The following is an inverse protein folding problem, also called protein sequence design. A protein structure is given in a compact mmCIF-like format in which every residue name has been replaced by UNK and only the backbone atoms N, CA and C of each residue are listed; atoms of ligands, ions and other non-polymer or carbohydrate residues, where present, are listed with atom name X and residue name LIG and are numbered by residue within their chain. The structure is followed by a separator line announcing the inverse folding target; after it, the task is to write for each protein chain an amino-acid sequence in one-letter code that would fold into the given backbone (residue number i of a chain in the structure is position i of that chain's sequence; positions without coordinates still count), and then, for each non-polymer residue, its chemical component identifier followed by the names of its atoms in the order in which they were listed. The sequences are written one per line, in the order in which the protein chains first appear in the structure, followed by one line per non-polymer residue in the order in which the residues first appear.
data_IF_964976744865
#
_entry.id   IF_964976744865
#
_cell.length_a   1.000
_cell.length_b   1.000
_cell.length_c   1.000
_cell.angle_alpha   90.00
_cell.angle_beta   90.00
_cell.angle_gamma   90.00
#
_symmetry.space_group_name_H-M   'P 1'
#
loop_
_entity.id
_entity.type
_entity.pdbx_description
1 polymer ?
#
# COMPACT_ATOMS: atom_id res chain seq x y z
N UNK A 1 74.46 16.13 -31.84
CA UNK A 1 73.68 16.52 -31.28
C UNK A 1 73.22 17.28 -32.31
N UNK A 2 72.00 16.62 -32.93
CA UNK A 2 71.50 17.55 -34.51
C UNK A 2 70.25 18.08 -33.95
N UNK A 3 70.91 19.76 -34.47
CA UNK A 3 69.48 20.84 -34.79
C UNK A 3 67.93 20.65 -35.18
N UNK A 4 67.28 20.91 -34.60
CA UNK A 4 65.88 20.90 -35.57
C UNK A 4 65.66 22.62 -35.74
N UNK A 5 65.38 22.92 -37.15
CA UNK A 5 64.94 23.79 -38.04
C UNK A 5 63.53 24.27 -37.87
N UNK A 6 62.96 25.20 -37.61
CA UNK A 6 61.80 25.47 -37.20
C UNK A 6 60.82 25.42 -38.88
N UNK A 7 59.96 25.14 -37.72
CA UNK A 7 58.86 25.33 -39.13
C UNK A 7 58.79 26.36 -39.62
N UNK A 8 58.59 26.42 -41.17
CA UNK A 8 58.45 27.79 -41.74
C UNK A 8 56.84 27.67 -41.86
N UNK A 9 56.61 28.85 -41.52
CA UNK A 9 55.06 28.70 -42.05
C UNK A 9 54.31 28.78 -43.74
N UNK A 10 53.31 28.06 -44.13
CA UNK A 10 53.34 27.91 -45.28
C UNK A 10 53.34 28.93 -46.02
N UNK A 11 53.66 28.77 -47.18
CA UNK A 11 54.35 30.11 -48.21
C UNK A 11 53.16 30.54 -48.66
N UNK A 12 52.32 29.48 -49.28
CA UNK A 12 50.95 29.46 -50.25
C UNK A 12 49.96 30.41 -48.92
N UNK A 13 49.98 30.28 -47.64
CA UNK A 13 48.33 30.81 -47.03
C UNK A 13 49.13 32.52 -47.22
N UNK A 14 50.44 32.51 -47.13
CA UNK A 14 51.40 34.23 -47.11
C UNK A 14 50.66 34.36 -48.23
N UNK A 15 51.41 34.11 -49.54
CA UNK A 15 50.55 34.47 -51.13
C UNK A 15 48.88 34.99 -50.89
N UNK A 16 48.55 33.61 -50.53
CA UNK A 16 46.69 33.93 -50.48
C UNK A 16 45.99 35.17 -49.61
N UNK A 17 46.85 35.54 -48.44
CA UNK A 17 46.51 36.77 -47.82
C UNK A 17 46.74 37.72 -48.37
N UNK A 18 47.94 37.95 -48.86
CA UNK A 18 48.39 39.07 -49.43
C UNK A 18 47.74 39.00 -51.02
N UNK A 19 47.32 38.38 -52.00
CA UNK A 19 46.21 38.28 -52.31
C UNK A 19 44.85 38.85 -52.19
N UNK A 20 44.61 38.75 -51.80
CA UNK A 20 43.14 38.97 -50.25
C UNK A 20 43.50 40.39 -50.24
N UNK A 21 43.23 41.52 -50.32
CA UNK A 21 43.73 42.70 -50.49
C UNK A 21 42.26 43.41 -49.14
N UNK A 22 43.01 43.87 -48.52
CA UNK A 22 42.09 44.34 -47.28
C UNK A 22 40.77 45.00 -47.42
N UNK A 23 40.24 44.43 -48.78
CA UNK A 23 38.80 45.55 -49.15
C UNK A 23 37.70 44.27 -49.48
N UNK A 24 37.61 42.88 -48.78
CA UNK A 24 36.67 42.53 -48.91
C UNK A 24 36.58 41.77 -47.54
N UNK A 25 36.57 42.41 -46.26
CA UNK A 25 36.20 42.49 -44.66
C UNK A 25 34.38 43.38 -45.05
N UNK A 26 33.70 42.66 -44.69
CA UNK A 26 32.47 43.45 -44.88
C UNK A 26 32.30 44.41 -43.64
N UNK A 27 32.09 45.78 -43.90
CA UNK A 27 31.75 46.47 -42.91
C UNK A 27 30.28 46.27 -42.44
N UNK A 28 30.95 46.27 -40.94
CA UNK A 28 29.48 45.79 -39.82
C UNK A 28 29.75 46.96 -39.05
N UNK A 29 28.54 47.77 -39.45
CA UNK A 29 27.86 49.23 -38.31
C UNK A 29 27.77 48.47 -37.36
N UNK A 30 28.05 48.25 -36.17
CA UNK A 30 27.19 47.83 -35.15
C UNK A 30 26.78 48.49 -34.44
N UNK A 31 25.25 48.04 -34.61
CA UNK A 31 23.99 48.55 -33.64
C UNK A 31 24.18 48.05 -32.55
N UNK A 32 24.22 49.39 -31.54
CA UNK A 32 24.11 48.77 -30.38
C UNK A 32 22.59 49.11 -29.57
N UNK A 33 21.98 47.96 -29.83
CA UNK A 33 20.84 47.84 -29.67
C UNK A 33 20.48 48.02 -28.26
N UNK A 34 20.96 49.25 -27.59
CA UNK A 34 20.48 50.04 -26.17
C UNK A 34 18.61 50.17 -26.14
N UNK A 35 17.49 49.37 -26.27
CA UNK A 35 16.47 49.73 -26.12
C UNK A 35 15.69 50.41 -24.82
N UNK A 36 15.41 51.61 -25.15
CA UNK A 36 15.22 52.35 -23.91
C UNK A 36 13.85 51.21 -23.42
N UNK A 37 14.03 51.40 -21.86
CA UNK A 37 12.91 50.24 -21.33
C UNK A 37 11.53 50.82 -22.05
N UNK A 38 10.63 49.80 -21.55
CA UNK A 38 9.12 49.52 -22.60
C UNK A 38 8.58 50.89 -22.07
N UNK A 39 7.46 51.46 -22.31
CA UNK A 39 6.68 52.46 -21.05
C UNK A 39 5.37 51.57 -20.28
N UNK A 40 5.56 50.30 -20.61
CA UNK A 40 5.31 48.92 -19.46
C UNK A 40 6.20 49.05 -18.34
N UNK A 41 7.57 48.77 -18.45
CA UNK A 41 8.87 48.89 -17.61
C UNK A 41 8.78 49.50 -16.47
N UNK A 42 8.82 51.21 -17.35
CA UNK A 42 8.80 52.44 -16.66
C UNK A 42 7.44 52.58 -15.52
N UNK A 43 6.30 51.99 -15.67
CA UNK A 43 4.83 52.03 -15.52
C UNK A 43 5.16 51.27 -14.37
N UNK A 44 5.62 50.06 -14.44
CA UNK A 44 5.61 49.06 -13.12
C UNK A 44 6.56 49.34 -11.97
N UNK A 45 8.11 49.67 -12.73
CA UNK A 45 8.70 50.73 -11.72
C UNK A 45 8.13 51.80 -11.01
N UNK A 46 7.77 52.47 -11.63
CA UNK A 46 7.10 53.20 -10.82
C UNK A 46 5.97 53.13 -9.45
N UNK A 47 5.52 52.01 -10.24
CA UNK A 47 4.30 51.20 -8.92
C UNK A 47 5.06 51.07 -7.93
N UNK A 48 6.29 50.24 -8.47
CA UNK A 48 6.99 49.49 -7.20
C UNK A 48 7.27 50.35 -6.32
N UNK A 49 8.28 51.57 -6.73
CA UNK A 49 8.82 52.77 -6.24
C UNK A 49 7.77 52.99 -5.24
N UNK A 50 6.41 53.49 -5.61
CA UNK A 50 5.38 54.05 -4.93
C UNK A 50 4.95 53.34 -4.01
N UNK A 51 4.60 51.58 -4.17
CA UNK A 51 4.39 50.85 -2.99
C UNK A 51 5.60 50.67 -1.98
N UNK A 52 6.66 50.89 -2.71
CA UNK A 52 7.56 50.69 -1.02
C UNK A 52 7.66 52.29 0.02
N UNK A 53 7.71 53.12 -1.04
CA UNK A 53 7.21 54.63 -0.65
C UNK A 53 6.25 54.57 0.57
N UNK A 54 5.05 54.30 -0.19
CA UNK A 54 3.81 54.18 1.28
C UNK A 54 4.07 53.07 2.25
N UNK A 55 4.81 51.95 2.09
CA UNK A 55 4.79 51.13 3.08
C UNK A 55 6.17 51.77 3.80
N UNK A 56 7.32 52.71 3.39
CA UNK A 56 8.72 53.44 4.37
C UNK A 56 7.39 54.57 5.25
N UNK A 57 6.71 54.95 4.78
CA UNK A 57 5.67 56.34 5.18
C UNK A 57 4.41 55.55 6.43
N UNK A 58 4.11 54.32 6.30
CA UNK A 58 3.30 53.18 7.30
C UNK A 58 3.25 53.63 8.83
N UNK A 59 2.80 54.34 9.23
CA UNK A 59 2.92 54.46 10.90
C UNK A 59 2.22 53.06 11.61
N UNK A 60 3.23 52.51 11.99
CA UNK A 60 2.90 51.64 12.90
C UNK A 60 2.15 51.72 14.00
N UNK A 61 1.93 52.99 14.28
CA UNK A 61 1.08 53.24 15.78
C UNK A 61 -0.57 53.29 14.85
N UNK A 62 -0.76 53.52 13.90
CA UNK A 62 -2.29 53.08 12.91
C UNK A 62 -3.11 52.29 12.93
N UNK A 63 -2.19 50.91 13.43
CA UNK A 63 -2.60 49.77 13.67
C UNK A 63 -3.42 49.78 15.42
N UNK A 64 -4.47 49.06 14.76
CA UNK A 64 -5.22 48.68 16.16
C UNK A 64 -5.01 47.96 16.86
N UNK A 65 -4.72 48.05 18.06
CA UNK A 65 -4.09 47.34 19.27
C UNK A 65 -5.20 45.66 19.16
N UNK A 66 -5.50 45.31 18.69
CA UNK A 66 -6.64 43.95 18.86
C UNK A 66 -6.08 43.43 20.75
N UNK A 67 -7.11 43.40 20.99
CA UNK A 67 -7.13 42.20 22.73
C UNK A 67 -7.44 41.29 21.87
N UNK A 68 -6.47 40.11 22.77
CA UNK A 68 -6.63 38.60 22.30
C UNK A 68 -7.81 37.91 24.21
N UNK A 69 -8.73 37.74 23.59
CA UNK A 69 -9.56 37.09 24.74
C UNK A 69 -8.54 35.64 25.01
N UNK A 70 -8.85 35.13 25.74
CA UNK A 70 -8.09 34.06 25.75
C UNK A 70 -9.08 33.01 26.38
N UNK A 71 -10.00 32.29 25.53
CA UNK A 71 -11.47 31.95 26.39
C UNK A 71 -10.24 30.79 27.24
N UNK A 72 -10.75 30.94 28.36
CA UNK A 72 -10.75 29.95 29.76
C UNK A 72 -11.31 28.58 29.19
N UNK A 73 -11.26 27.85 28.64
CA UNK A 73 -12.19 26.86 28.60
C UNK A 73 -12.62 25.86 30.10
N UNK A 74 -13.62 26.02 30.54
CA UNK A 74 -14.12 25.35 31.89
C UNK A 74 -13.94 23.88 31.86
N UNK A 75 -13.52 23.03 32.50
CA UNK A 75 -12.77 21.71 32.30
C UNK A 75 -14.24 20.54 31.95
N UNK A 76 -13.99 20.03 31.33
CA UNK A 76 -14.60 18.68 30.32
C UNK A 76 -15.59 18.45 31.64
N UNK A 77 -16.86 17.74 31.40
CA UNK A 77 -17.43 16.62 32.17
C UNK A 77 -16.86 15.74 32.12
N UNK A 78 -16.11 15.16 31.33
CA UNK A 78 -14.53 14.02 31.64
C UNK A 78 -14.19 14.56 33.09
N UNK A 79 -12.92 15.52 33.08
CA UNK A 79 -12.41 16.16 33.67
C UNK A 79 -12.62 16.19 34.73
N UNK A 80 -14.13 16.25 35.10
CA UNK A 80 -14.16 16.65 36.24
C UNK A 80 -14.73 15.33 37.41
N UNK A 81 -15.65 14.31 36.57
CA UNK A 81 -15.73 12.82 36.51
C UNK A 81 -14.51 12.38 37.32
N UNK A 82 -13.63 12.42 36.15
CA UNK A 82 -12.26 11.63 36.84
C UNK A 82 -11.15 12.12 37.83
N UNK A 83 -11.58 13.67 38.06
CA UNK A 83 -11.27 13.77 39.55
C UNK A 83 -11.79 13.07 40.56
N UNK A 84 -12.95 13.30 40.37
CA UNK A 84 -13.91 13.07 41.70
C UNK A 84 -14.04 11.42 41.67
N UNK A 85 -13.59 10.89 40.83
CA UNK A 85 -13.65 9.17 40.49
C UNK A 85 -12.01 8.71 41.39
N UNK A 86 -11.25 9.76 41.22
CA UNK A 86 -9.56 9.80 41.81
C UNK A 86 -9.82 10.14 43.38
N UNK A 87 -10.28 10.83 43.83
CA UNK A 87 -10.78 11.51 45.06
C UNK A 87 -11.49 10.54 45.79
N UNK A 88 -12.29 10.24 44.97
CA UNK A 88 -13.22 8.78 45.87
C UNK A 88 -12.52 7.52 46.22
N UNK A 89 -11.37 6.61 45.25
CA UNK A 89 -10.52 5.53 45.29
C UNK A 89 -9.23 6.46 46.39
N UNK A 90 -8.95 7.48 46.10
CA UNK A 90 -7.65 8.06 47.42
C UNK A 90 -8.40 7.79 48.82
N UNK A 91 -9.52 8.18 48.92
CA UNK A 91 -10.24 7.89 50.27
C UNK A 91 -10.99 6.46 50.39
N UNK A 92 -10.83 6.12 49.47
CA UNK A 92 -11.39 4.25 49.55
C UNK A 92 -9.94 3.65 50.33
N UNK A 93 -8.23 3.77 49.32
CA UNK A 93 -7.98 3.47 49.90
C UNK A 93 -6.98 4.03 51.04
N UNK A 94 -7.15 5.18 51.29
CA UNK A 94 -6.57 5.77 52.51
C UNK A 94 -7.33 4.92 54.18
N UNK A 95 -8.88 4.96 53.55
CA UNK A 95 -9.46 4.38 54.50
C UNK A 95 -9.95 2.68 54.84
N UNK A 96 -8.81 2.11 53.76
CA UNK A 96 -8.50 0.32 53.70
C UNK A 96 -8.13 -0.16 55.26
N UNK A 97 -8.80 -1.09 55.55
CA UNK A 97 -8.24 -1.79 57.00
C UNK A 97 -7.93 -2.94 56.87
N UNK A 98 -6.28 -2.56 56.86
CA UNK A 98 -5.30 -3.93 56.29
C UNK A 98 -5.53 -5.39 57.25
N UNK A 99 -6.26 -4.90 58.35
CA UNK A 99 -5.72 -6.50 59.50
C UNK A 99 -7.63 -7.51 59.04
N UNK A 100 -8.54 -6.76 57.78
CA UNK A 100 -8.99 -7.59 57.22
C UNK A 100 -8.67 -8.39 56.12
N UNK A 101 -7.29 -8.61 56.13
CA UNK A 101 -6.73 -8.95 54.70
C UNK A 101 -6.68 -10.33 55.61
N UNK A 102 -6.69 -11.35 54.99
CA UNK A 102 -6.40 -12.99 55.30
C UNK A 102 -4.95 -13.07 55.62
N UNK A 103 -4.27 -13.79 56.52
CA UNK A 103 -2.94 -14.01 56.24
C UNK A 103 -3.07 -14.76 55.34
N UNK A 104 -2.43 -14.73 53.93
CA UNK A 104 -2.18 -15.89 53.07
C UNK A 104 -0.23 -16.15 52.91
N UNK A 105 -0.25 -17.70 53.39
CA UNK A 105 1.43 -18.13 53.08
C UNK A 105 1.81 -18.32 51.99
N UNK A 106 2.29 -17.76 51.54
CA UNK A 106 2.80 -18.28 50.11
C UNK A 106 3.90 -19.24 50.37
N UNK A 107 3.50 -20.65 49.39
CA UNK A 107 4.41 -21.79 49.19
C UNK A 107 5.09 -21.63 48.10
N UNK A 108 6.52 -21.41 48.45
CA UNK A 108 7.25 -22.08 46.97
C UNK A 108 7.11 -23.51 46.50
N UNK A 109 6.29 -23.56 44.67
CA UNK A 109 6.87 -24.82 44.50
C UNK A 109 7.73 -25.33 43.98
N UNK A 110 8.73 -25.45 44.60
CA UNK A 110 9.94 -26.35 43.71
C UNK A 110 9.33 -27.69 43.08
N UNK A 111 8.82 -27.53 41.87
CA UNK A 111 8.94 -28.78 40.99
C UNK A 111 9.90 -29.46 40.65
N UNK A 112 10.30 -30.41 41.17
CA UNK A 112 11.65 -31.09 40.09
C UNK A 112 11.34 -31.45 38.54
N UNK A 113 12.56 -31.48 37.96
CA UNK A 113 12.09 -31.41 36.20
C UNK A 113 11.80 -32.47 36.50
N UNK A 114 10.83 -32.66 35.24
CA UNK A 114 10.14 -34.44 35.01
C UNK A 114 10.87 -35.06 34.56
N UNK A 115 10.73 -36.18 34.41
CA UNK A 115 11.38 -37.49 33.18
C UNK A 115 11.84 -36.95 31.99
N UNK A 116 10.51 -36.35 31.66
CA UNK A 116 10.68 -35.85 30.46
C UNK A 116 11.51 -34.53 30.37
N UNK A 117 11.69 -33.79 30.89
CA UNK A 117 12.46 -32.63 30.89
C UNK A 117 14.17 -33.23 31.12
N UNK A 118 14.28 -33.93 31.75
CA UNK A 118 15.43 -34.75 31.84
C UNK A 118 16.11 -35.37 30.26
N UNK A 119 15.19 -36.13 29.64
CA UNK A 119 15.29 -36.69 28.38
C UNK A 119 15.52 -35.15 27.12
N UNK A 120 14.48 -34.70 27.32
CA UNK A 120 14.61 -33.43 26.35
C UNK A 120 15.91 -32.78 26.70
N UNK A 121 16.90 -32.37 27.68
CA UNK A 121 17.89 -32.17 27.89
C UNK A 121 19.15 -32.81 27.46
N UNK A 122 18.80 -34.08 27.75
CA UNK A 122 19.81 -35.33 27.14
C UNK A 122 20.00 -35.43 25.84
N UNK A 123 19.22 -35.67 24.89
CA UNK A 123 18.51 -35.50 23.96
C UNK A 123 19.16 -33.86 23.12
N UNK A 124 19.16 -32.71 24.07
CA UNK A 124 19.61 -31.23 22.79
C UNK A 124 21.34 -31.61 23.26
N UNK A 125 21.58 -32.07 24.26
CA UNK A 125 23.18 -32.41 24.66
C UNK A 125 23.89 -32.99 24.04
N UNK A 126 23.45 -34.15 23.65
CA UNK A 126 23.78 -35.07 22.21
C UNK A 126 23.64 -34.38 21.05
N UNK A 127 22.45 -33.74 20.89
CA UNK A 127 22.32 -33.16 18.88
C UNK A 127 23.48 -32.24 19.28
N UNK A 128 23.77 -31.33 20.26
CA UNK A 128 25.07 -30.31 19.96
C UNK A 128 26.40 -30.79 19.90
N UNK A 129 26.87 -32.08 20.14
CA UNK A 129 27.59 -33.03 20.67
C UNK A 129 28.02 -33.09 19.33
N UNK A 130 27.22 -33.64 18.30
CA UNK A 130 26.90 -34.17 17.36
C UNK A 130 27.17 -33.63 16.31
N UNK A 131 26.94 -32.33 16.15
CA UNK A 131 26.96 -31.01 15.31
C UNK A 131 28.35 -30.13 15.79
N UNK A 132 28.98 -30.22 16.74
CA UNK A 132 30.23 -29.47 17.27
C UNK A 132 31.23 -30.69 16.92
N UNK A 133 31.04 -32.14 17.24
CA UNK A 133 32.10 -32.64 16.17
C UNK A 133 31.82 -33.60 14.97
N UNK A 134 31.05 -32.31 14.13
CA UNK A 134 31.22 -32.60 12.65
C UNK A 134 32.35 -32.00 11.84
N UNK A 135 32.42 -33.26 11.34
CA UNK A 135 33.76 -33.08 10.44
C UNK A 135 33.44 -31.97 8.69
N UNK A 136 33.65 -31.37 8.74
CA UNK A 136 33.31 -30.61 7.11
C UNK A 136 34.01 -31.36 5.83
N UNK A 137 35.06 -32.31 6.07
CA UNK A 137 36.17 -33.24 5.19
C UNK A 137 34.61 -34.49 4.59
N UNK A 138 33.04 -34.32 5.64
CA UNK A 138 32.92 -35.31 5.26
C UNK A 138 31.13 -34.96 4.28
N UNK A 139 31.54 -33.19 3.96
CA UNK A 139 30.40 -33.00 3.26
C UNK A 139 31.50 -33.35 1.70
N UNK A 140 30.19 -33.25 0.97
CA UNK A 140 30.81 -33.64 -0.68
C UNK A 140 31.15 -32.48 -1.01
N UNK A 141 31.64 -32.03 -1.51
CA UNK A 141 31.83 -31.43 -2.85
C UNK A 141 31.10 -31.43 -4.16
N UNK A 142 30.17 -30.50 -4.14
CA UNK A 142 29.40 -30.55 -5.15
C UNK A 142 29.89 -29.26 -6.34
N UNK A 143 30.54 -29.82 -7.74
CA UNK A 143 30.54 -28.97 -8.70
C UNK A 143 29.27 -28.83 -9.23
N UNK A 144 29.08 -27.43 -9.16
CA UNK A 144 27.55 -26.87 -10.38
C UNK A 144 28.23 -26.72 -11.30
N UNK A 145 27.14 -27.41 -12.03
CA UNK A 145 28.02 -27.44 -13.72
C UNK A 145 26.81 -26.42 -14.43
N UNK A 146 26.75 -25.46 -14.72
CA UNK A 146 25.96 -24.76 -14.99
C UNK A 146 25.69 -25.08 -16.64
N UNK A 147 24.65 -25.54 -17.18
CA UNK A 147 24.35 -25.97 -18.30
C UNK A 147 24.38 -24.59 -19.16
N UNK A 148 25.58 -23.63 -19.84
CA UNK A 148 25.03 -23.06 -20.77
C UNK A 148 24.64 -23.65 -22.37
N UNK A 149 23.13 -23.19 -22.51
CA UNK A 149 22.92 -24.12 -24.02
C UNK A 149 23.21 -22.86 -25.11
N UNK A 150 23.93 -23.17 -26.25
CA UNK A 150 24.71 -22.40 -27.31
C UNK A 150 23.19 -22.62 -27.82
N UNK A 151 23.53 -21.47 -28.60
CA UNK A 151 21.93 -20.60 -29.45
C UNK A 151 22.04 -21.94 -30.33
N UNK A 152 20.90 -22.18 -30.42
CA UNK A 152 20.33 -23.60 -31.65
C UNK A 152 20.65 -22.75 -33.35
N UNK A 153 20.46 -24.06 -34.10
CA UNK A 153 20.70 -23.65 -35.65
C UNK A 153 18.97 -22.79 -35.48
N UNK A 154 18.34 -22.98 -35.14
CA UNK A 154 16.65 -22.35 -35.47
C UNK A 154 16.69 -21.25 -35.12
N UNK A 155 17.60 -20.57 -33.97
CA UNK A 155 17.53 -19.15 -33.37
C UNK A 155 18.58 -18.48 -33.88
N UNK A 156 19.86 -19.14 -34.14
CA UNK A 156 20.41 -18.34 -35.35
C UNK A 156 19.77 -17.56 -36.90
N UNK A 157 19.33 -18.69 -37.05
CA UNK A 157 18.43 -18.17 -38.74
C UNK A 157 17.43 -17.55 -37.90
N UNK A 158 16.48 -17.40 -36.85
CA UNK A 158 15.86 -16.47 -36.54
C UNK A 158 16.05 -15.44 -36.38
N UNK A 159 17.62 -14.95 -35.82
CA UNK A 159 18.04 -13.67 -35.44
C UNK A 159 18.62 -12.79 -36.82
N UNK A 160 18.99 -14.06 -37.80
CA UNK A 160 19.39 -13.87 -39.64
C UNK A 160 18.07 -12.78 -40.01
N UNK A 161 17.11 -13.48 -39.95
CA UNK A 161 15.88 -13.25 -40.53
C UNK A 161 15.30 -11.46 -39.66
N UNK A 162 15.59 -11.65 -38.65
CA UNK A 162 15.16 -10.17 -38.03
C UNK A 162 15.40 -9.32 -38.34
N UNK A 163 17.08 -9.36 -38.71
CA UNK A 163 18.47 -8.30 -38.67
C UNK A 163 17.86 -8.09 -40.29
N UNK A 164 17.70 -9.06 -40.90
CA UNK A 164 17.40 -8.60 -42.55
C UNK A 164 15.81 -7.92 -42.74
N UNK A 165 15.14 -8.19 -41.42
CA UNK A 165 13.68 -7.14 -42.02
C UNK A 165 14.01 -5.84 -41.60
N UNK A 166 14.82 -5.70 -39.98
CA UNK A 166 14.97 -4.25 -39.46
C UNK A 166 15.94 -3.46 -40.46
N UNK A 167 16.72 -4.27 -41.22
CA UNK A 167 17.40 -3.60 -42.30
C UNK A 167 16.89 -3.25 -43.21
N UNK A 168 15.60 -4.39 -43.60
CA UNK A 168 15.08 -3.57 -44.92
C UNK A 168 13.96 -2.30 -44.92
N UNK A 169 13.44 -2.36 -43.08
CA UNK A 169 12.53 -1.49 -42.67
C UNK A 169 13.37 0.18 -42.70
N UNK A 170 14.38 -0.34 -41.81
CA UNK A 170 14.92 0.93 -41.71
C UNK A 170 15.91 1.54 -43.25
N UNK A 171 15.96 0.99 -44.43
CA UNK A 171 15.97 1.42 -45.52
C UNK A 171 14.88 2.47 -46.38
N UNK A 172 13.82 1.65 -45.59
CA UNK A 172 12.76 2.18 -46.60
C UNK A 172 12.68 4.16 -46.49
N UNK A 173 12.49 4.49 -47.95
CA UNK A 173 11.97 6.06 -48.08
C UNK A 173 10.36 6.06 -47.85
N UNK A 174 10.01 7.11 -47.27
CA UNK A 174 8.92 7.95 -47.32
C UNK A 174 8.41 8.25 -48.81
N UNK A 175 9.28 8.56 -49.65
CA UNK A 175 8.58 8.78 -51.27
C UNK A 175 8.63 7.92 -51.91
N UNK A 176 8.52 6.25 -50.89
CA UNK A 176 7.97 5.10 -52.02
C UNK A 176 6.90 5.20 -51.73
N UNK A 177 6.43 5.87 -50.44
CA UNK A 177 4.79 5.33 -50.34
C UNK A 177 4.39 6.21 -51.56
N UNK A 178 2.59 5.61 -52.19
CA UNK A 178 1.83 6.19 -53.21
C UNK A 178 1.17 7.22 -52.24
N UNK A 179 0.86 8.69 -52.61
CA UNK A 179 -0.06 9.50 -51.68
C UNK A 179 -1.07 9.44 -51.74
N UNK A 180 -1.49 9.53 -50.47
CA UNK A 180 -2.84 9.09 -50.36
C UNK A 180 -4.08 10.64 -49.77
N UNK A 181 -4.70 11.18 -50.55
CA UNK A 181 -5.96 11.86 -50.18
C UNK A 181 -6.62 11.41 -49.10
N UNK A 182 -6.73 11.98 -47.82
CA UNK A 182 -7.14 11.81 -46.70
C UNK A 182 -8.85 12.96 -46.95
N UNK A 183 -9.78 12.55 -46.87
CA UNK A 183 -11.04 13.39 -47.55
C UNK A 183 -11.92 12.99 -46.20
N UNK A 184 -11.53 14.14 -45.07
CA UNK A 184 -12.33 14.22 -43.79
C UNK A 184 -14.02 14.58 -44.43
N UNK A 185 -14.44 13.51 -44.15
CA UNK A 185 -16.00 14.05 -44.24
C UNK A 185 -16.73 14.67 -42.75
N UNK A 186 -16.26 16.29 -42.62
CA UNK A 186 -17.03 16.77 -41.99
C UNK A 186 -18.59 16.85 -42.09
N UNK A 187 -18.95 15.39 -40.75
CA UNK A 187 -20.95 15.90 -40.98
C UNK A 187 -21.42 16.85 -40.35
N UNK A 188 -22.44 17.52 -40.85
CA UNK A 188 -23.19 18.60 -40.06
C UNK A 188 -24.28 17.99 -38.97
N UNK A 189 -24.22 18.50 -37.68
CA UNK A 189 -25.37 17.68 -36.97
C UNK A 189 -26.77 17.83 -37.81
N UNK A 190 -27.43 16.46 -37.51
CA UNK A 190 -28.57 16.22 -38.24
C UNK A 190 -29.75 17.29 -37.36
N UNK A 191 -30.86 17.13 -38.04
CA UNK A 191 -32.52 17.67 -37.21
C UNK A 191 -32.71 17.18 -36.15
N UNK A 192 -32.24 15.72 -36.03
CA UNK A 192 -32.24 15.12 -35.25
C UNK A 192 -31.59 14.76 -34.01
N UNK A 193 -29.77 15.56 -33.98
CA UNK A 193 -29.34 15.79 -33.22
C UNK A 193 -29.68 16.70 -32.55
N UNK A 194 -30.07 17.86 -32.71
CA UNK A 194 -30.53 19.14 -32.22
C UNK A 194 -31.71 18.96 -31.78
N UNK A 195 -32.66 18.42 -32.09
CA UNK A 195 -33.81 18.13 -31.43
C UNK A 195 -33.29 17.17 -30.13
N UNK A 196 -32.82 16.41 -30.15
CA UNK A 196 -32.43 15.52 -29.01
C UNK A 196 -31.55 16.26 -28.01
N UNK A 197 -30.51 16.97 -27.97
CA UNK A 197 -29.97 18.32 -27.22
C UNK A 197 -30.94 19.14 -26.76
N UNK A 198 -31.94 19.38 -27.36
CA UNK A 198 -33.06 20.55 -26.96
C UNK A 198 -34.03 19.82 -26.03
N UNK A 199 -33.99 18.49 -26.47
CA UNK A 199 -35.55 17.45 -25.39
C UNK A 199 -34.18 17.39 -24.19
N UNK A 200 -33.18 17.34 -24.39
CA UNK A 200 -32.04 16.93 -22.91
C UNK A 200 -31.90 18.45 -21.98
N UNK A 201 -31.76 19.25 -22.52
CA UNK A 201 -31.62 20.63 -22.65
C UNK A 201 -32.90 20.82 -21.63
N UNK A 202 -34.15 21.03 -22.12
CA UNK A 202 -35.46 20.94 -21.52
C UNK A 202 -35.53 20.16 -19.86
N UNK A 203 -35.32 18.80 -20.15
CA UNK A 203 -35.40 18.31 -18.78
C UNK A 203 -34.69 18.17 -18.26
N UNK A 204 -32.84 19.00 -18.38
CA UNK A 204 -31.90 19.40 -17.31
C UNK A 204 -32.74 20.55 -16.55
N UNK A 205 -33.04 21.48 -17.48
CA UNK A 205 -33.56 22.70 -16.85
C UNK A 205 -35.50 22.44 -15.87
N UNK A 206 -36.05 21.39 -16.53
CA UNK A 206 -37.15 21.32 -15.36
C UNK A 206 -37.02 20.17 -14.33
N UNK A 207 -35.60 19.70 -14.18
CA UNK A 207 -34.72 18.26 -13.28
C UNK A 207 -33.99 19.18 -12.12
N UNK A 208 -33.76 20.63 -12.89
CA UNK A 208 -33.20 21.58 -11.85
C UNK A 208 -33.60 22.74 -10.96
N UNK A 209 -34.72 22.89 -11.80
CA UNK A 209 -36.05 23.57 -11.07
C UNK A 209 -37.01 23.10 -10.08
N UNK A 210 -36.43 21.76 -9.77
CA UNK A 210 -37.48 21.16 -8.83
C UNK A 210 -37.22 21.26 -7.55
N UNK A 211 -38.08 21.71 -7.00
CA UNK A 211 -38.48 21.88 -5.43
C UNK A 211 -38.92 21.35 -5.04
N UNK A 212 -38.53 20.40 -3.87
CA UNK A 212 -38.82 19.04 -2.84
C UNK A 212 -39.98 19.43 -2.59
N UNK A 213 -40.40 20.31 -1.60
CA UNK A 213 -41.40 20.83 -0.86
C UNK A 213 -42.52 20.54 -1.85
N UNK A 214 -42.61 20.43 -3.44
CA UNK A 214 -43.65 19.95 -3.89
C UNK A 214 -44.09 18.90 -4.17
N UNK A 215 -42.82 17.46 -3.54
CA UNK A 215 -43.99 16.14 -3.32
C UNK A 215 -44.68 16.64 -2.30
N UNK A 216 -46.05 15.80 -2.21
CA UNK A 216 -47.20 15.02 -1.21
C UNK A 216 -46.55 14.40 -0.47
N UNK A 217 -46.44 15.04 1.00
CA UNK A 217 -46.11 13.80 1.87
C UNK A 217 -46.94 12.82 1.78
N UNK A 218 -46.28 11.71 1.86
CA UNK A 218 -47.07 9.78 1.82
C UNK A 218 -46.21 9.38 2.85
N UNK A 219 -46.90 9.05 3.70
CA UNK A 219 -46.64 8.14 4.78
C UNK A 219 -46.36 6.45 4.49
N UNK A 220 -45.16 6.48 4.51
CA UNK A 220 -44.99 4.83 4.71
C UNK A 220 -44.80 4.40 5.98
N UNK A 221 -45.82 3.23 5.83
CA UNK A 221 -46.32 2.25 6.70
C UNK A 221 -45.05 1.17 6.62
N UNK A 222 -43.90 0.67 7.33
CA UNK A 222 -43.33 0.02 7.34
C UNK A 222 -43.56 -0.85 8.27
N UNK A 223 -43.73 -2.86 8.51
CA UNK A 223 -44.39 -3.70 9.12
C UNK A 223 -43.34 -3.84 9.89
N UNK A 224 -43.11 -3.55 10.91
CA UNK A 224 -42.03 -3.91 11.66
C UNK A 224 -42.96 -5.05 12.84
N UNK A 225 -42.58 -6.59 12.08
CA UNK A 225 -43.28 -7.58 12.28
C UNK A 225 -42.79 -8.23 13.66
N UNK A 226 -43.82 -8.35 15.10
CA UNK A 226 -43.27 -8.66 16.10
C UNK A 226 -42.98 -9.46 16.29
N UNK A 227 -42.12 -10.38 17.48
CA UNK A 227 -41.77 -11.75 17.47
C UNK A 227 -42.71 -12.87 18.02
N UNK A 228 -43.30 -13.88 17.54
CA UNK A 228 -44.14 -15.09 17.44
C UNK A 228 -43.95 -15.51 18.71
N UNK A 229 -45.26 -16.00 19.53
CA UNK A 229 -44.90 -16.67 20.32
C UNK A 229 -44.03 -18.05 20.52
N UNK A 230 -44.20 -18.39 19.65
CA UNK A 230 -43.21 -19.84 18.96
C UNK A 230 -41.80 -19.14 19.28
N UNK A 231 -41.30 -18.04 18.61
CA UNK A 231 -40.03 -17.49 18.79
C UNK A 231 -39.49 -16.82 20.32
N UNK A 232 -40.61 -16.53 21.00
CA UNK A 232 -40.30 -15.83 22.45
C UNK A 232 -40.24 -17.38 23.44
N UNK A 233 -41.44 -18.50 23.22
CA UNK A 233 -40.82 -19.60 23.92
C UNK A 233 -39.82 -20.26 23.45
N UNK A 234 -38.94 -20.49 22.02
CA UNK A 234 -37.74 -21.30 21.95
C UNK A 234 -37.10 -20.64 22.60
N UNK A 235 -36.47 -18.84 22.59
CA UNK A 235 -35.71 -18.42 23.30
C UNK A 235 -35.80 -18.34 24.57
N UNK A 236 -36.59 -18.65 24.89
CA UNK A 236 -36.66 -19.31 26.87
C UNK A 236 -36.63 -20.56 26.95
N UNK A 237 -36.77 -21.65 26.05
CA UNK A 237 -36.29 -23.03 26.26
C UNK A 237 -34.72 -22.98 25.89
N UNK A 238 -33.97 -22.06 25.44
CA UNK A 238 -32.41 -21.62 25.16
C UNK A 238 -32.10 -21.54 26.40
N UNK A 239 -32.43 -20.43 26.71
CA UNK A 239 -31.81 -19.94 27.97
C UNK A 239 -31.97 -20.84 28.88
N UNK A 240 -32.69 -21.20 29.50
CA UNK A 240 -33.12 -22.57 30.60
C UNK A 240 -32.30 -23.52 30.19
N UNK A 241 -31.90 -23.91 29.15
CA UNK A 241 -31.04 -24.71 28.86
C UNK A 241 -29.00 -24.82 28.79
N UNK A 242 -29.25 -23.34 28.99
CA UNK A 242 -28.04 -22.34 28.94
C UNK A 242 -27.73 -22.32 30.66
N UNK A 243 -28.60 -21.94 30.96
CA UNK A 243 -28.42 -21.94 32.72
C UNK A 243 -28.63 -22.96 33.20
N UNK A 244 -29.24 -24.11 32.77
CA UNK A 244 -29.01 -25.89 33.30
C UNK A 244 -27.55 -26.20 33.01
N UNK A 245 -27.10 -26.14 32.09
CA UNK A 245 -25.94 -26.70 31.56
C UNK A 245 -24.40 -25.55 32.27
N UNK A 246 -24.64 -24.39 32.63
CA UNK A 246 -23.64 -23.49 33.09
C UNK A 246 -23.95 -23.59 34.67
N UNK A 247 -24.79 -23.77 35.30
CA UNK A 247 -24.74 -24.40 37.03
C UNK A 247 -25.02 -26.26 36.90
N UNK A 248 -24.59 -26.62 36.47
CA UNK A 248 -23.88 -28.09 36.33
C UNK A 248 -22.86 -28.39 36.78
N UNK A 249 -22.77 -29.16 37.78
CA UNK A 249 -21.55 -29.38 38.71
C UNK A 249 -21.12 -30.18 38.28
N UNK A 250 -19.59 -30.74 37.58
CA UNK A 250 -19.25 -31.48 36.39
C UNK A 250 -19.06 -32.64 38.10
N UNK A 251 -18.59 -32.79 38.89
CA UNK A 251 -18.26 -33.34 40.20
C UNK A 251 -19.00 -34.30 40.40
N UNK A 252 -20.36 -34.10 39.82
CA UNK A 252 -21.80 -35.08 40.34
C UNK A 252 -21.77 -35.49 39.40
N UNK A 253 -21.10 -35.67 38.29
CA UNK A 253 -20.61 -37.25 37.60
C UNK A 253 -20.06 -38.16 38.04
N UNK A 254 -20.91 -39.66 38.19
CA UNK A 254 -19.91 -40.44 39.01
C UNK A 254 -18.84 -41.26 37.81
N UNK A 255 -17.85 -41.65 38.76
CA UNK A 255 -16.81 -42.57 37.80
C UNK A 255 -17.10 -43.14 36.94
N UNK A 256 -17.04 -43.29 35.30
CA UNK A 256 -17.82 -44.18 34.53
C UNK A 256 -16.36 -45.09 34.03
N UNK A 257 -16.19 -46.33 34.30
CA UNK A 257 -15.29 -46.88 34.08
C UNK A 257 -15.24 -47.97 32.56
N UNK A 258 -15.52 -47.78 31.59
CA UNK A 258 -15.41 -48.54 30.28
C UNK A 258 -14.98 -49.38 30.12
N UNK A 259 -15.23 -50.94 30.47
CA UNK A 259 -14.08 -52.10 30.40
C UNK A 259 -14.37 -52.29 28.72
N UNK A 260 -13.58 -52.22 27.71
CA UNK A 260 -13.14 -52.09 26.05
C UNK A 260 -13.42 -54.00 26.28
N UNK A 261 -14.03 -54.55 25.92
CA UNK A 261 -14.01 -55.95 25.58
C UNK A 261 -13.76 -56.14 24.01
N UNK A 262 -11.97 -55.93 24.11
CA UNK A 262 -11.78 -56.31 22.73
C UNK A 262 -10.82 -57.43 22.54
N UNK A 263 -11.86 -58.82 22.35
CA UNK A 263 -11.55 -60.14 22.59
C UNK A 263 -10.59 -60.29 21.02
N UNK A 264 -9.46 -60.73 21.23
CA UNK A 264 -8.48 -60.98 19.98
C UNK A 264 -8.97 -62.07 19.40
N UNK A 265 -8.81 -62.40 18.32
CA UNK A 265 -9.66 -64.13 17.60
C UNK A 265 -8.04 -64.62 18.11
N UNK A 266 -8.99 -65.65 19.00
CA UNK A 266 -7.58 -67.40 19.18
C UNK A 266 -7.70 -67.69 18.26
N UNK A 267 -6.35 -68.17 17.38
CA UNK A 267 -6.21 -69.01 16.67
C UNK A 267 -6.28 -70.41 17.09
N UNK A 268 -7.73 -70.92 16.72
CA UNK A 268 -8.07 -72.58 16.49
C UNK A 268 -6.95 -73.37 15.82
N UNK A 269 -6.25 -74.22 16.77
CA UNK A 269 -4.87 -75.29 16.30
C UNK A 269 -5.91 -76.62 16.55
N UNK A 270 -6.48 -76.93 15.37
CA UNK A 270 -6.42 -78.63 15.11
C UNK A 270 -7.96 -79.07 15.48
N UNK A 271 -8.79 -79.53 14.44
CA UNK A 271 -9.63 -80.41 14.88
C UNK A 271 -9.64 -81.21 13.18
N UNK A 272 -8.89 -82.45 13.65
CA UNK A 272 -8.61 -83.67 12.68
C UNK A 272 -10.00 -84.00 12.75
N UNK A 273 -10.96 -84.09 11.74
CA UNK A 273 -12.11 -84.57 11.40
C UNK A 273 -12.17 -85.18 10.38
N UNK A 274 -12.10 -86.02 9.61
CA UNK A 274 -12.22 -87.14 9.07
C UNK A 274 -13.56 -86.51 7.77
N UNK A 275 -13.82 -86.12 6.74
CA UNK A 275 -14.75 -86.72 5.84
C UNK A 275 -14.32 -87.42 4.72
N UNK A 276 -14.81 -88.49 4.53
CA UNK A 276 -14.93 -89.48 3.47
C UNK A 276 -16.26 -88.80 2.15
N UNK A 277 -15.92 -89.23 1.14
CA UNK A 277 -16.77 -89.47 0.59
C UNK A 277 -17.75 -88.29 -0.50
N UNK A 278 -18.04 -87.87 -1.53
CA UNK A 278 -19.09 -88.06 -2.78
C UNK A 278 -18.80 -87.41 -4.14
N UNK A 279 -18.36 -88.50 -5.21
CA UNK A 279 -18.26 -88.15 -6.66
C UNK A 279 -17.02 -87.23 -7.46
#
# INVERSE_FOLDING_TARGET
MSTTPAKTAPTELLAEINKSGSTNLHHVNPQEKNPLPSAEVIAEEKHHQEHIENISKFKRTSLKRAESMEKGCLPSQDVINQERTEAELRDRIGSFNKDQLKHTTTEEKTVLPSPDDIQHEKLETELRERIGSFSKEQLQHIRIEEKINLPTGQDIQHEKVEQELRERIGSFHKEDLNPTETAVKVVLPTEDDIHHEKVEQELRERIGSFHKEDLNPTETTVKVVLPTEDVIEQEKQEQELKNSINSFKRASLKHAETQEKNPLPQSDGNSLVSFSLME
#
